data_IF_222662365648
#
_entry.id   IF_222662365648
#
_cell.length_a   1.000
_cell.length_b   1.000
_cell.length_c   1.000
_cell.angle_alpha   90.00
_cell.angle_beta   90.00
_cell.angle_gamma   90.00
#
_symmetry.space_group_name_H-M   'P 1'
#
loop_
_entity.id
_entity.type
_entity.pdbx_description
1 polymer ?
#
# COMPACT_ATOMS: atom_id res chain seq x y z
N UNK A 1 5.50 23.54 -9.85
CA UNK A 1 6.50 22.49 -9.41
C UNK A 1 5.14 21.66 -9.09
N UNK A 2 5.98 20.05 -9.77
CA UNK A 2 5.15 19.33 -8.94
C UNK A 2 4.95 19.10 -7.32
N UNK A 3 4.39 18.57 -6.46
CA UNK A 3 4.84 18.14 -5.50
C UNK A 3 5.53 16.76 -4.58
N UNK A 4 6.31 16.63 -4.17
CA UNK A 4 6.86 15.38 -4.10
C UNK A 4 5.70 14.59 -3.74
N UNK A 5 6.10 13.55 -3.61
CA UNK A 5 4.92 12.59 -3.28
C UNK A 5 3.37 12.54 -3.37
N UNK A 6 3.16 13.49 -4.72
CA UNK A 6 1.85 13.61 -5.42
C UNK A 6 2.06 12.70 -6.17
N UNK A 7 1.55 11.27 -5.75
CA UNK A 7 1.32 10.18 -6.60
C UNK A 7 0.31 8.97 -5.86
N UNK A 8 -1.18 8.76 -6.90
CA UNK A 8 -1.98 7.52 -6.43
C UNK A 8 -1.31 6.20 -6.92
N UNK A 9 -0.93 5.43 -6.40
CA UNK A 9 -1.02 4.10 -7.38
C UNK A 9 -2.36 3.66 -7.64
N UNK A 10 -2.15 2.89 -9.07
CA UNK A 10 -2.84 1.95 -9.12
C UNK A 10 -2.96 0.94 -8.67
N UNK A 11 -4.32 -0.19 -8.92
CA UNK A 11 -4.51 -1.35 -8.16
C UNK A 11 -3.26 -2.33 -8.58
N UNK A 12 -3.29 -2.22 -10.04
CA UNK A 12 -2.16 -3.03 -10.82
C UNK A 12 -0.84 -2.61 -9.90
N UNK A 13 -0.49 -1.60 -9.86
CA UNK A 13 0.90 -1.22 -9.36
C UNK A 13 1.16 -2.05 -7.99
N UNK A 14 -0.27 -1.48 -7.01
CA UNK A 14 -0.44 -2.43 -5.42
C UNK A 14 -0.47 -3.96 -5.44
N UNK A 15 -0.76 -4.76 -6.68
CA UNK A 15 -1.39 -5.93 -6.74
C UNK A 15 0.34 -7.12 -6.19
N UNK A 16 1.66 -6.19 -6.89
CA UNK A 16 2.65 -7.19 -6.58
C UNK A 16 2.85 -6.96 -5.03
N UNK A 17 2.82 -5.76 -4.67
CA UNK A 17 2.92 -5.41 -3.03
C UNK A 17 1.96 -6.59 -2.14
N UNK A 18 0.92 -6.50 -2.44
CA UNK A 18 0.17 -7.41 -1.60
C UNK A 18 0.64 -8.65 -2.33
N UNK A 19 0.83 -9.39 -3.30
CA UNK A 19 1.82 -11.01 -3.11
C UNK A 19 2.67 -11.17 -2.29
N UNK A 20 3.49 -9.95 -2.56
CA UNK A 20 4.73 -9.76 -1.43
C UNK A 20 4.76 -9.76 0.40
N UNK A 21 3.51 -9.16 0.15
CA UNK A 21 2.89 -9.18 1.82
C UNK A 21 2.60 -10.24 2.40
N UNK A 22 1.70 -11.07 1.41
CA UNK A 22 0.64 -12.67 1.35
C UNK A 22 2.15 -13.27 1.92
N UNK A 23 3.09 -13.25 1.13
CA UNK A 23 4.63 -14.38 1.30
C UNK A 23 4.76 -14.08 2.48
N UNK A 24 5.42 -12.51 3.02
CA UNK A 24 5.83 -12.23 3.94
C UNK A 24 5.76 -12.94 5.34
N UNK A 25 3.75 -12.20 5.57
CA UNK A 25 3.30 -12.49 6.56
C UNK A 25 3.38 -14.23 6.97
N UNK A 26 3.31 -15.21 5.93
CA UNK A 26 4.08 -16.66 6.51
C UNK A 26 5.57 -16.90 6.82
N UNK A 27 6.42 -15.84 6.41
CA UNK A 27 7.57 -16.47 6.87
C UNK A 27 8.02 -15.15 8.39
N UNK A 28 6.93 -14.78 9.01
CA UNK A 28 7.20 -13.63 9.83
C UNK A 28 5.94 -13.66 10.74
N UNK A 29 6.30 -13.27 12.01
CA UNK A 29 4.99 -13.04 12.90
C UNK A 29 4.20 -11.36 13.13
N UNK A 30 4.79 -10.71 12.24
CA UNK A 30 4.33 -9.10 11.88
C UNK A 30 5.16 -8.73 11.31
N UNK A 31 4.48 -7.87 9.78
CA UNK A 31 4.65 -6.82 9.36
C UNK A 31 4.35 -5.84 9.02
N UNK A 32 4.61 -4.72 8.64
CA UNK A 32 4.39 -3.21 9.14
C UNK A 32 4.64 -2.41 7.37
N UNK A 33 3.61 -1.93 7.01
CA UNK A 33 3.65 -1.15 5.88
C UNK A 33 3.47 0.08 5.76
N UNK A 34 4.01 1.06 5.32
CA UNK A 34 3.74 2.36 5.21
C UNK A 34 3.93 3.24 4.04
N UNK A 35 2.75 3.54 3.40
CA UNK A 35 2.40 4.67 2.11
C UNK A 35 3.22 6.32 2.50
N UNK A 36 4.13 6.47 1.77
CA UNK A 36 4.49 7.76 1.90
C UNK A 36 4.39 8.58 0.90
N UNK A 37 2.92 8.70 -0.16
CA UNK A 37 2.41 9.41 -0.92
C UNK A 37 2.05 10.08 -0.66
N UNK A 38 1.74 10.83 1.03
CA UNK A 38 1.38 11.78 1.31
C UNK A 38 0.46 12.78 0.71
N UNK A 39 0.69 13.66 -0.64
CA UNK A 39 0.29 14.60 -0.76
C UNK A 39 -1.43 14.25 -1.19
N UNK A 40 -2.75 15.60 -1.00
CA UNK A 40 -4.02 15.46 -0.92
C UNK A 40 -4.31 13.96 -0.39
N UNK A 41 -3.59 13.57 0.69
CA UNK A 41 -4.57 12.14 1.35
C UNK A 41 -4.32 10.88 0.46
N UNK A 42 -3.57 11.31 -0.27
CA UNK A 42 -3.18 9.68 -1.29
C UNK A 42 -2.90 8.42 -0.70
N UNK A 43 -1.66 8.37 0.09
CA UNK A 43 -1.33 7.73 0.83
C UNK A 43 -2.51 6.49 1.51
N UNK A 44 -3.10 7.67 2.33
CA UNK A 44 -4.12 7.35 3.22
C UNK A 44 -5.27 5.98 1.98
N UNK A 45 -5.34 6.90 1.07
CA UNK A 45 -6.07 5.95 -0.04
C UNK A 45 -5.72 4.82 -0.91
N UNK A 46 -4.29 4.74 -0.45
CA UNK A 46 -3.69 3.57 -1.28
C UNK A 46 -3.69 2.64 0.18
N UNK A 47 -3.33 3.26 1.15
CA UNK A 47 -3.46 2.08 2.20
C UNK A 47 -4.84 1.51 2.70
N UNK A 48 -5.90 2.22 2.51
CA UNK A 48 -7.27 1.64 2.40
C UNK A 48 -7.65 0.59 1.01
N UNK A 49 -7.02 1.32 0.23
CA UNK A 49 -6.94 -0.60 -1.02
C UNK A 49 -6.36 -1.49 -0.53
N UNK A 50 -5.57 -1.05 -0.28
CA UNK A 50 -4.22 -2.06 -0.10
C UNK A 50 -4.61 -3.62 1.29
N UNK A 51 -5.57 -2.44 2.07
CA UNK A 51 -5.88 -3.19 3.43
C UNK A 51 -7.13 -3.88 2.61
N UNK A 52 -7.68 -3.51 1.81
CA UNK A 52 -8.79 -4.26 1.33
C UNK A 52 -8.42 -5.48 0.66
N UNK A 53 -7.36 -5.19 -0.35
CA UNK A 53 -6.93 -6.34 -1.43
C UNK A 53 -6.54 -7.19 -0.41
N UNK A 54 -5.87 -7.35 0.61
CA UNK A 54 -5.34 -8.20 1.29
C UNK A 54 -6.30 -9.10 2.11
N UNK A 55 -7.68 -8.33 2.33
CA UNK A 55 -8.76 -9.00 3.14
C UNK A 55 -8.87 -8.79 4.40
N UNK A 56 -8.35 -7.41 4.81
CA UNK A 56 -7.90 -7.47 6.38
C UNK A 56 -8.68 -6.11 6.97
N UNK A 57 -10.10 -6.04 6.17
CA UNK A 57 -10.74 -4.98 6.73
C UNK A 57 -11.98 -5.69 7.36
#
# INVERSE_FOLDING_TARGET
MKPRYNYLYSREELKPWVDKVRQLSNETAVVRGYFNNHYGARAVVNAIEFKEMLGTV
#
